data_IF_299625177923
#
_entry.id   IF_299625177923
#
_cell.length_a   1.000
_cell.length_b   1.000
_cell.length_c   1.000
_cell.angle_alpha   90.00
_cell.angle_beta   90.00
_cell.angle_gamma   90.00
#
_symmetry.space_group_name_H-M   'P 1'
#
loop_
_entity.id
_entity.type
_entity.pdbx_description
1 polymer ?
#
# COMPACT_ATOMS: atom_id res chain seq x y z
N UNK A 1 -0.10 -9.67 28.66
CA UNK A 1 0.10 -8.91 26.97
C UNK A 1 1.55 -8.98 26.75
N UNK A 2 2.20 -9.79 25.66
CA UNK A 2 3.73 -9.45 25.17
C UNK A 2 2.86 -8.41 23.96
N UNK A 3 3.38 -7.13 24.05
CA UNK A 3 4.02 -6.21 22.58
C UNK A 3 4.41 -7.12 22.03
N UNK A 4 4.35 -6.77 20.53
CA UNK A 4 5.09 -7.40 19.32
C UNK A 4 6.33 -6.87 19.64
N UNK A 5 7.42 -7.31 19.72
CA UNK A 5 8.96 -7.42 19.40
C UNK A 5 8.99 -7.21 18.53
N UNK A 6 9.41 -5.68 17.61
CA UNK A 6 9.85 -5.38 16.43
C UNK A 6 11.19 -6.05 16.58
N UNK A 7 11.57 -7.13 16.32
CA UNK A 7 12.67 -7.58 15.90
C UNK A 7 13.67 -6.72 14.93
N UNK A 8 14.51 -6.01 16.18
CA UNK A 8 15.54 -5.18 15.66
C UNK A 8 16.71 -5.76 15.95
N UNK A 9 16.80 -7.06 14.40
CA UNK A 9 18.36 -7.94 14.30
C UNK A 9 18.96 -6.72 14.28
N UNK A 10 20.04 -6.50 14.94
CA UNK A 10 21.33 -5.56 14.86
C UNK A 10 22.29 -5.97 13.87
N UNK A 11 21.47 -6.27 12.82
CA UNK A 11 22.56 -6.30 11.48
C UNK A 11 22.23 -5.02 10.52
N UNK A 12 23.50 -4.26 9.90
CA UNK A 12 23.17 -3.31 9.13
C UNK A 12 22.31 -4.30 7.84
N UNK A 13 21.04 -4.02 7.83
CA UNK A 13 20.65 -3.92 6.67
C UNK A 13 20.77 -2.83 5.47
N UNK A 14 21.17 -3.85 4.49
CA UNK A 14 21.21 -2.69 2.97
C UNK A 14 20.64 -3.48 1.90
N UNK A 15 20.42 -2.41 0.79
CA UNK A 15 20.17 -2.52 -0.33
C UNK A 15 20.56 -1.78 -1.07
N UNK A 16 21.07 -2.78 -2.37
CA UNK A 16 22.05 -2.65 -3.54
C UNK A 16 20.80 -1.61 -4.17
N UNK A 17 21.81 -0.43 -5.28
CA UNK A 17 21.10 -0.21 -6.08
C UNK A 17 19.42 -0.06 -7.10
N UNK A 18 19.75 -1.28 -7.31
CA UNK A 18 19.25 -2.21 -8.16
C UNK A 18 17.86 -2.58 -7.46
N UNK A 19 17.99 -3.19 -6.25
CA UNK A 19 16.94 -3.45 -5.10
C UNK A 19 16.22 -1.67 -5.00
N UNK A 20 17.23 -1.01 -4.61
CA UNK A 20 16.35 0.36 -4.16
C UNK A 20 15.81 1.29 -5.46
N UNK A 21 15.79 0.89 -6.72
CA UNK A 21 15.43 1.19 -7.88
C UNK A 21 13.91 0.42 -7.47
N UNK A 22 13.79 -1.09 -7.90
CA UNK A 22 13.06 -2.33 -7.94
C UNK A 22 11.79 -1.37 -6.48
N UNK A 23 12.34 -1.00 -5.38
CA UNK A 23 11.16 -1.05 -4.67
C UNK A 23 10.83 0.43 -4.63
N UNK A 24 11.34 1.17 -4.96
CA UNK A 24 11.04 2.84 -5.79
C UNK A 24 9.48 1.98 -6.18
N UNK A 25 9.34 1.91 -7.36
CA UNK A 25 8.60 1.21 -8.13
C UNK A 25 7.80 0.74 -7.64
N UNK A 26 7.61 -0.35 -6.64
CA UNK A 26 6.68 -1.25 -5.98
C UNK A 26 5.91 -0.56 -5.41
N UNK A 27 6.35 0.82 -4.74
CA UNK A 27 6.02 1.48 -3.81
C UNK A 27 4.83 2.65 -4.48
N UNK A 28 5.52 2.66 -5.92
CA UNK A 28 4.70 3.45 -7.02
C UNK A 28 3.18 2.77 -7.43
N UNK A 29 3.75 1.62 -7.81
CA UNK A 29 2.45 0.82 -7.91
C UNK A 29 1.48 0.44 -6.95
N UNK A 30 2.09 0.63 -5.57
CA UNK A 30 1.10 0.70 -4.75
C UNK A 30 0.26 1.07 -4.40
N UNK A 31 0.51 2.69 -3.82
CA UNK A 31 -0.28 3.60 -4.34
C UNK A 31 -0.83 4.23 -5.94
N UNK A 32 -0.52 3.90 -6.62
CA UNK A 32 -1.29 3.66 -8.01
C UNK A 32 -2.47 2.90 -7.86
N UNK A 33 -2.47 1.68 -7.81
CA UNK A 33 -3.14 1.08 -7.23
C UNK A 33 -4.62 1.53 -6.23
N UNK A 34 -3.97 1.17 -5.11
CA UNK A 34 -5.24 1.87 -4.31
C UNK A 34 -5.91 3.06 -4.86
N UNK A 35 -5.05 3.99 -5.50
CA UNK A 35 -5.96 5.22 -6.00
C UNK A 35 -7.04 4.90 -7.29
N UNK A 36 -6.61 3.81 -8.21
CA UNK A 36 -7.17 3.65 -9.23
C UNK A 36 -8.65 2.68 -8.90
N UNK A 37 -8.18 1.70 -7.72
CA UNK A 37 -9.45 1.07 -6.72
C UNK A 37 -10.50 1.63 -6.53
N UNK A 38 -9.83 2.57 -5.79
CA UNK A 38 -11.08 3.84 -5.30
C UNK A 38 -11.78 4.84 -6.00
N UNK A 39 -10.79 5.19 -7.13
CA UNK A 39 -11.75 5.89 -8.13
C UNK A 39 -12.92 4.94 -8.20
N UNK A 40 -12.64 4.02 -8.86
CA UNK A 40 -13.88 3.17 -9.39
C UNK A 40 -14.84 2.54 -8.65
N UNK A 41 -14.56 2.46 -7.26
CA UNK A 41 -15.73 2.57 -6.34
C UNK A 41 -16.24 3.98 -6.51
N UNK A 42 -15.60 4.87 -6.50
CA UNK A 42 -16.42 6.44 -6.38
C UNK A 42 -17.38 6.99 -7.45
N UNK A 43 -16.83 6.05 -9.20
CA UNK A 43 -17.72 6.36 -9.88
C UNK A 43 -18.70 5.87 -10.25
N UNK A 44 -18.58 4.52 -9.53
CA UNK A 44 -19.77 3.43 -9.48
C UNK A 44 -21.01 3.92 -8.49
N UNK A 45 -20.60 4.67 -7.25
CA UNK A 45 -21.65 5.40 -6.34
C UNK A 45 -22.04 7.37 -6.96
N UNK A 46 -21.30 7.58 -8.15
CA UNK A 46 -21.68 8.57 -8.89
C UNK A 46 -20.72 9.91 -8.17
N UNK A 47 -19.64 9.70 -7.86
CA UNK A 47 -19.05 10.77 -6.77
C UNK A 47 -17.92 11.06 -7.65
N UNK A 48 -17.78 12.74 -7.49
CA UNK A 48 -16.37 12.80 -8.31
C UNK A 48 -15.18 13.29 -7.42
N UNK A 49 -15.49 12.58 -6.38
CA UNK A 49 -14.09 12.63 -5.08
C UNK A 49 -13.73 11.00 -4.64
N UNK A 50 -12.80 11.19 -4.37
CA UNK A 50 -12.22 9.80 -3.95
C UNK A 50 -12.37 10.26 -2.07
N UNK A 51 -13.02 10.02 -1.61
CA UNK A 51 -13.28 9.76 -0.21
C UNK A 51 -12.85 8.72 0.63
N UNK A 52 -12.20 8.71 2.19
CA UNK A 52 -11.43 7.76 2.73
C UNK A 52 -12.28 6.44 2.92
N UNK A 53 -13.53 6.49 2.40
CA UNK A 53 -14.39 5.15 2.43
C UNK A 53 -14.37 4.35 1.26
N UNK A 54 -13.55 4.58 0.54
CA UNK A 54 -13.77 4.04 -0.48
C UNK A 54 -12.14 3.25 -0.34
N UNK A 55 -11.12 3.64 0.07
CA UNK A 55 -10.13 3.04 0.52
C UNK A 55 -10.13 2.03 1.58
N UNK A 56 -11.34 2.42 2.87
CA UNK A 56 -11.69 1.74 3.80
C UNK A 56 -11.94 -0.02 3.04
N UNK A 57 -12.69 0.32 1.98
CA UNK A 57 -13.17 -0.95 1.06
C UNK A 57 -12.49 -1.90 0.49
N UNK A 58 -11.46 -1.19 -0.10
CA UNK A 58 -10.39 -1.51 -0.72
C UNK A 58 -9.19 -2.57 -0.36
N UNK A 59 -8.92 -1.56 1.30
CA UNK A 59 -7.67 -1.84 1.93
C UNK A 59 -8.12 -3.58 2.06
N UNK A 60 -8.38 -4.18 2.57
CA UNK A 60 -8.22 -5.25 2.60
C UNK A 60 -8.07 -6.15 1.40
N UNK A 61 -8.18 -6.06 0.52
CA UNK A 61 -7.86 -7.30 -0.85
C UNK A 61 -6.21 -6.36 -1.13
N UNK A 62 -6.07 -4.92 -1.59
CA UNK A 62 -5.07 -3.85 -1.43
C UNK A 62 -3.87 -4.39 -1.27
N UNK A 63 -4.21 -5.38 0.83
CA UNK A 63 -2.84 -5.74 1.94
C UNK A 63 -3.34 -7.17 1.31
N UNK A 64 -4.09 -7.82 0.34
CA UNK A 64 -3.83 -9.59 -0.05
C UNK A 64 -2.60 -9.32 -1.29
N UNK A 65 -2.99 -8.61 -1.96
CA UNK A 65 -2.50 -8.37 -3.36
C UNK A 65 -0.95 -8.26 -3.46
N UNK A 66 -0.54 -7.44 -2.43
CA UNK A 66 0.75 -7.31 -1.67
C UNK A 66 1.63 -7.67 -0.66
#
# INVERSE_FOLDING_TARGET
>A
QPAAETSRRNRSTSANASALQVSCELLRMFVAEAVQRCAVIAEAEGATTIEPTHLERVLPQLLLDF
#
